data_IF_513779462604
#
_entry.id   IF_513779462604
#
_cell.length_a   1.000
_cell.length_b   1.000
_cell.length_c   1.000
_cell.angle_alpha   90.00
_cell.angle_beta   90.00
_cell.angle_gamma   90.00
#
_symmetry.space_group_name_H-M   'P 1'
#
loop_
_entity.id
_entity.type
_entity.pdbx_description
1 polymer ?
#
# COMPACT_ATOMS: atom_id res chain seq x y z
N UNK A 1 -1.77 28.54 58.15
CA UNK A 1 -0.87 28.93 59.28
C UNK A 1 0.36 27.80 58.78
N UNK A 2 1.69 28.13 58.77
CA UNK A 2 3.05 26.94 58.52
C UNK A 2 2.90 25.24 58.90
N UNK A 3 3.33 25.13 57.52
CA UNK A 3 4.95 24.74 57.43
C UNK A 3 5.11 23.59 58.01
N UNK A 4 5.74 22.64 56.86
CA UNK A 4 7.24 21.67 56.80
C UNK A 4 7.04 20.96 56.22
N UNK A 5 7.64 20.67 55.13
CA UNK A 5 9.53 20.50 54.79
C UNK A 5 9.88 19.50 54.82
N UNK A 6 10.06 18.39 54.17
CA UNK A 6 11.07 17.53 53.93
C UNK A 6 11.86 17.34 52.79
N UNK A 7 12.73 17.73 52.05
CA UNK A 7 13.60 17.14 50.76
C UNK A 7 13.93 15.73 51.12
N UNK A 8 13.64 14.51 50.04
CA UNK A 8 15.04 14.30 49.70
C UNK A 8 15.00 13.55 48.61
N UNK A 9 16.10 14.09 47.43
CA UNK A 9 17.03 13.15 46.76
C UNK A 9 16.78 12.21 45.73
N UNK A 10 16.49 12.67 43.97
CA UNK A 10 16.80 12.15 42.97
C UNK A 10 17.28 10.55 42.68
N UNK A 11 16.71 10.03 41.66
CA UNK A 11 16.83 8.61 41.17
C UNK A 11 16.91 9.01 39.85
N UNK A 12 18.12 9.76 39.10
CA UNK A 12 18.15 9.76 37.51
C UNK A 12 18.50 8.74 36.89
N UNK A 13 17.29 8.00 35.81
CA UNK A 13 17.99 7.03 35.16
C UNK A 13 18.83 8.04 33.67
N UNK A 14 19.97 7.07 33.65
CA UNK A 14 20.94 7.33 32.30
C UNK A 14 20.12 7.20 30.80
N UNK A 15 19.63 8.30 30.51
CA UNK A 15 19.25 8.03 28.98
C UNK A 15 20.39 7.92 27.79
N UNK A 16 20.34 6.95 27.23
CA UNK A 16 21.24 6.47 26.21
C UNK A 16 21.40 7.45 25.22
N UNK A 17 22.49 8.19 24.69
CA UNK A 17 22.61 9.20 23.35
C UNK A 17 22.55 8.43 22.11
N UNK A 18 21.28 8.98 21.17
CA UNK A 18 21.06 8.70 19.58
C UNK A 18 22.23 9.22 18.99
N UNK A 19 23.14 7.95 18.40
CA UNK A 19 24.31 8.71 17.52
C UNK A 19 23.36 9.25 16.44
N UNK A 20 24.00 9.93 16.21
CA UNK A 20 24.15 11.74 15.03
C UNK A 20 24.85 10.79 13.80
N UNK A 21 24.96 10.40 12.46
CA UNK A 21 25.32 10.41 11.81
C UNK A 21 24.47 11.57 10.66
N UNK A 22 24.99 12.67 10.21
CA UNK A 22 24.66 13.38 9.41
C UNK A 22 26.04 14.28 8.75
N UNK A 23 26.37 14.47 7.44
CA UNK A 23 27.56 15.04 6.76
C UNK A 23 29.07 13.62 6.64
N UNK A 24 29.02 13.37 5.23
CA UNK A 24 30.31 13.74 4.52
C UNK A 24 30.09 13.60 3.59
N UNK A 25 29.55 14.89 2.23
CA UNK A 25 30.28 15.06 1.24
C UNK A 25 31.10 15.58 0.78
N UNK A 26 32.45 15.36 0.27
CA UNK A 26 33.01 16.38 -0.99
C UNK A 26 34.33 15.73 -1.07
N UNK A 27 33.70 15.43 -2.72
CA UNK A 27 34.92 16.11 -4.03
C UNK A 27 36.56 15.15 -4.00
N UNK A 28 37.01 14.62 -4.87
CA UNK A 28 37.83 15.21 -5.96
C UNK A 28 37.62 14.34 -7.45
N UNK A 29 37.96 15.17 -7.66
CA UNK A 29 38.05 14.76 -9.79
C UNK A 29 39.41 15.17 -10.07
N UNK A 30 39.87 14.66 -11.53
CA UNK A 30 40.79 14.12 -12.08
C UNK A 30 42.20 14.04 -11.81
N UNK A 31 43.18 12.75 -12.40
CA UNK A 31 43.62 12.98 -13.36
C UNK A 31 43.73 12.16 -14.69
N UNK A 32 43.83 12.80 -15.71
CA UNK A 32 44.57 11.93 -16.85
C UNK A 32 45.52 11.79 -17.19
N UNK A 33 46.93 10.75 -17.37
CA UNK A 33 47.80 11.30 -18.31
C UNK A 33 48.74 9.75 -18.67
N UNK A 34 48.49 9.51 -20.11
CA UNK A 34 49.79 8.56 -20.86
C UNK A 34 49.03 7.18 -20.78
N UNK A 35 49.38 6.47 -22.00
CA UNK A 35 50.43 6.57 -23.37
C UNK A 35 51.29 5.20 -23.82
N UNK A 36 50.95 4.70 -25.06
CA UNK A 36 51.65 4.11 -25.73
C UNK A 36 51.56 2.66 -25.57
N UNK A 37 51.30 1.94 -26.73
CA UNK A 37 51.33 1.26 -27.63
C UNK A 37 51.65 -0.10 -28.39
N UNK A 38 50.90 0.03 -29.25
CA UNK A 38 51.34 -1.67 -29.89
C UNK A 38 51.65 -2.83 -29.32
N UNK A 39 51.22 -3.97 -30.03
CA UNK A 39 52.29 -5.24 -30.09
C UNK A 39 51.32 -6.58 -30.27
N UNK A 40 51.29 -7.26 -31.77
CA UNK A 40 50.87 -8.19 -31.67
C UNK A 40 52.22 -9.51 -31.33
N UNK A 41 50.87 -10.73 -31.51
CA UNK A 41 51.43 -11.89 -31.81
C UNK A 41 52.23 -12.83 -30.91
N UNK A 42 51.90 -14.41 -31.45
CA UNK A 42 52.55 -15.63 -30.74
C UNK A 42 52.24 -16.40 -29.97
N UNK A 43 50.94 -16.81 -29.87
CA UNK A 43 50.90 -18.17 -29.84
C UNK A 43 51.44 -19.41 -28.81
N UNK A 44 50.66 -20.44 -28.11
CA UNK A 44 50.74 -21.93 -28.07
C UNK A 44 50.88 -22.18 -26.31
N UNK A 45 49.69 -22.45 -25.99
CA UNK A 45 49.37 -23.88 -25.27
C UNK A 45 48.12 -23.78 -24.54
N UNK A 46 47.33 -25.15 -25.28
CA UNK A 46 45.98 -25.48 -24.87
C UNK A 46 45.47 -25.16 -23.12
N UNK A 47 44.35 -24.97 -22.90
CA UNK A 47 43.42 -26.08 -22.22
C UNK A 47 42.08 -25.85 -22.74
N UNK A 48 41.41 -27.29 -23.16
CA UNK A 48 40.60 -27.69 -23.78
C UNK A 48 39.08 -27.10 -23.14
N UNK A 49 38.21 -26.33 -24.04
CA UNK A 49 36.90 -26.26 -23.98
C UNK A 49 36.15 -27.72 -23.55
N UNK A 50 35.36 -27.22 -22.77
CA UNK A 50 33.64 -28.44 -22.27
C UNK A 50 32.71 -26.92 -22.98
N UNK A 51 32.49 -27.14 -23.84
CA UNK A 51 30.68 -26.76 -24.28
C UNK A 51 29.51 -27.31 -23.02
N UNK A 52 29.13 -25.63 -23.28
CA UNK A 52 27.55 -25.43 -23.07
C UNK A 52 27.44 -26.76 -22.01
N UNK A 53 26.54 -25.46 -20.81
CA UNK A 53 25.17 -25.92 -20.69
C UNK A 53 24.33 -24.73 -20.42
N UNK A 54 23.58 -24.65 -21.24
CA UNK A 54 22.40 -23.46 -21.18
C UNK A 54 21.43 -23.66 -20.21
N UNK A 55 20.95 -22.51 -19.53
CA UNK A 55 19.77 -22.66 -19.67
C UNK A 55 18.66 -23.53 -19.24
N UNK A 56 18.08 -23.54 -17.87
CA UNK A 56 16.49 -23.17 -17.33
C UNK A 56 16.22 -22.10 -16.60
N UNK A 57 16.39 -21.09 -17.01
CA UNK A 57 15.28 -20.02 -16.63
C UNK A 57 14.58 -20.37 -16.33
N UNK A 58 13.75 -20.76 -15.20
CA UNK A 58 12.26 -21.20 -14.76
C UNK A 58 11.86 -20.21 -15.28
N UNK A 59 10.86 -20.13 -16.24
CA UNK A 59 9.95 -19.47 -16.74
C UNK A 59 8.60 -19.78 -16.42
N UNK A 60 8.53 -19.31 -15.20
CA UNK A 60 7.33 -19.69 -14.04
C UNK A 60 7.69 -19.01 -12.79
N UNK A 61 6.17 -18.86 -11.84
CA UNK A 61 6.54 -18.55 -10.28
C UNK A 61 7.69 -19.37 -9.97
N UNK A 62 8.36 -18.94 -8.84
CA UNK A 62 9.46 -19.64 -7.98
C UNK A 62 8.25 -20.20 -6.65
N UNK A 63 8.54 -21.22 -6.76
CA UNK A 63 7.85 -21.95 -5.83
C UNK A 63 8.93 -22.73 -4.83
N UNK A 64 10.07 -22.37 -4.63
CA UNK A 64 11.16 -22.94 -4.10
C UNK A 64 11.84 -22.53 -2.60
N UNK A 65 10.52 -21.59 -2.03
CA UNK A 65 10.36 -20.96 -1.08
C UNK A 65 8.83 -21.47 -0.21
N UNK A 66 8.51 -22.29 0.09
CA UNK A 66 7.58 -22.39 0.04
C UNK A 66 7.83 -22.60 2.21
N UNK A 67 7.42 -20.75 1.98
CA UNK A 67 7.04 -20.18 3.52
C UNK A 67 5.55 -20.18 3.43
N UNK A 68 5.54 -20.30 4.92
CA UNK A 68 3.96 -20.53 5.48
C UNK A 68 3.24 -19.41 4.78
N UNK A 69 2.26 -19.57 3.87
CA UNK A 69 1.60 -19.26 3.29
C UNK A 69 0.75 -17.98 4.09
N UNK A 70 1.40 -16.93 4.20
CA UNK A 70 0.43 -15.94 5.26
C UNK A 70 -0.39 -14.81 4.46
N UNK A 71 0.10 -14.87 3.37
CA UNK A 71 -1.26 -14.25 1.81
C UNK A 71 -2.61 -14.73 2.34
N UNK A 72 -2.80 -16.20 2.47
CA UNK A 72 -3.61 -16.58 2.21
C UNK A 72 -4.24 -16.57 3.75
N UNK A 73 -3.73 -16.40 5.00
CA UNK A 73 -4.49 -16.13 6.48
C UNK A 73 -4.64 -14.27 6.28
N UNK A 74 -4.11 -13.74 5.74
CA UNK A 74 -4.35 -12.45 5.30
C UNK A 74 -5.86 -12.54 4.24
N UNK A 75 -5.85 -12.96 3.92
CA UNK A 75 -7.58 -12.83 3.10
C UNK A 75 -8.34 -13.32 4.20
N UNK A 76 -8.65 -14.02 4.91
CA UNK A 76 -9.66 -14.18 5.84
C UNK A 76 -9.53 -12.81 6.89
N UNK A 77 -8.44 -12.20 6.97
CA UNK A 77 -8.54 -10.77 8.02
C UNK A 77 -9.70 -10.30 7.32
N UNK A 78 -9.38 -9.35 5.85
CA UNK A 78 -10.14 -9.00 4.65
C UNK A 78 -11.83 -9.28 4.67
N UNK A 79 -11.55 -10.51 4.32
CA UNK A 79 -12.68 -10.64 4.47
C UNK A 79 -14.07 -11.06 5.95
N UNK A 80 -13.36 -11.06 7.08
CA UNK A 80 -14.25 -10.99 8.01
C UNK A 80 -14.69 -9.17 8.57
N UNK A 81 -13.68 -8.41 8.46
CA UNK A 81 -14.05 -6.97 7.98
C UNK A 81 -14.73 -6.56 7.10
N UNK A 82 -15.01 -7.33 5.88
CA UNK A 82 -15.28 -6.92 5.06
C UNK A 82 -17.03 -7.38 5.34
N UNK A 83 -17.18 -8.56 5.72
CA UNK A 83 -17.84 -9.40 6.11
C UNK A 83 -19.52 -8.52 7.64
N UNK A 84 -18.14 -8.09 7.67
CA UNK A 84 -18.39 -6.72 9.46
C UNK A 84 -19.29 -6.13 8.50
N UNK A 85 -18.31 -4.64 8.30
CA UNK A 85 -18.55 -3.84 7.30
C UNK A 85 -19.27 -3.43 6.46
N UNK A 86 -19.95 -4.66 5.80
CA UNK A 86 -20.33 -4.94 4.65
C UNK A 86 -21.87 -5.29 5.29
N UNK A 87 -22.49 -5.31 6.51
CA UNK A 87 -23.68 -5.45 7.44
C UNK A 87 -24.23 -4.04 7.44
N UNK A 88 -23.21 -3.06 7.78
CA UNK A 88 -24.12 -1.73 7.24
C UNK A 88 -23.93 -0.84 5.72
N UNK A 89 -23.59 -1.65 5.11
CA UNK A 89 -23.93 -0.80 3.51
C UNK A 89 -25.10 -0.26 3.57
N UNK A 90 -25.37 1.27 3.60
CA UNK A 90 -26.67 2.03 3.27
C UNK A 90 -27.15 2.35 4.70
N UNK A 91 -26.50 2.05 6.26
CA UNK A 91 -27.84 2.34 7.25
C UNK A 91 -26.98 3.69 7.87
N UNK A 92 -26.13 4.48 7.07
CA UNK A 92 -26.15 5.72 7.52
C UNK A 92 -25.42 6.17 8.49
N UNK A 93 -24.34 5.01 9.21
CA UNK A 93 -23.97 5.10 10.48
C UNK A 93 -22.08 4.56 9.59
N UNK A 94 -21.57 5.53 9.08
CA UNK A 94 -19.77 5.13 8.95
C UNK A 94 -19.16 4.95 10.12
N UNK A 95 -19.44 5.72 11.55
CA UNK A 95 -17.93 5.41 12.50
C UNK A 95 -18.66 3.67 12.93
N UNK A 96 -20.00 3.56 12.94
CA UNK A 96 -20.26 1.81 13.39
C UNK A 96 -20.10 0.80 12.07
N UNK A 97 -19.82 1.61 11.03
CA UNK A 97 -19.60 0.46 9.71
C UNK A 97 -17.80 -0.24 9.96
N UNK A 98 -17.04 1.53 9.74
CA UNK A 98 -15.32 1.19 10.25
C UNK A 98 -15.23 0.24 11.79
N UNK A 99 -15.77 0.12 13.03
CA UNK A 99 -15.72 -0.04 13.83
C UNK A 99 -15.73 -1.63 14.24
N UNK A 100 -16.95 -1.83 13.27
CA UNK A 100 -17.33 -3.63 12.90
C UNK A 100 -15.74 -4.17 12.08
N UNK A 101 -15.63 -3.68 10.90
CA UNK A 101 -14.70 -3.92 10.40
C UNK A 101 -13.59 -4.01 11.32
N UNK A 102 -12.83 -2.69 12.00
CA UNK A 102 -11.96 -2.72 12.90
C UNK A 102 -11.62 -4.03 14.12
N UNK A 103 -12.68 -4.08 14.64
CA UNK A 103 -12.88 -5.33 15.51
C UNK A 103 -12.83 -6.73 15.14
N UNK A 104 -13.27 -6.70 13.96
CA UNK A 104 -12.99 -8.08 13.05
C UNK A 104 -11.77 -8.52 12.68
N UNK A 105 -11.61 -7.70 12.03
CA UNK A 105 -10.18 -7.23 11.57
C UNK A 105 -9.05 -8.19 12.51
N UNK A 106 -8.77 -6.85 13.69
CA UNK A 106 -8.15 -7.54 15.05
C UNK A 106 -8.08 -8.37 15.87
N UNK A 107 -9.31 -9.24 15.86
CA UNK A 107 -9.77 -10.30 15.89
C UNK A 107 -9.38 -11.65 15.66
N UNK A 108 -9.13 -11.67 13.78
CA UNK A 108 -8.50 -12.05 13.27
C UNK A 108 -7.18 -12.17 13.09
N UNK A 109 -6.95 -11.19 12.98
CA UNK A 109 -5.55 -10.94 13.21
C UNK A 109 -4.29 -11.61 14.30
N UNK A 110 -4.94 -11.38 15.85
CA UNK A 110 -4.59 -11.89 16.29
C UNK A 110 -4.50 -13.65 16.74
N UNK A 111 -4.95 -14.36 15.70
CA UNK A 111 -4.71 -15.61 15.65
C UNK A 111 -3.40 -16.03 14.48
N UNK A 112 -3.56 -14.95 13.39
CA UNK A 112 -2.29 -15.28 12.64
C UNK A 112 -0.94 -15.73 13.23
N UNK A 113 0.10 -16.33 12.85
CA UNK A 113 1.20 -17.30 13.37
C UNK A 113 1.93 -15.68 12.60
N UNK A 114 2.16 -15.48 13.55
CA UNK A 114 3.53 -13.72 13.25
C UNK A 114 3.53 -12.92 14.66
N UNK A 115 4.99 -11.99 14.29
CA UNK A 115 5.14 -10.95 15.47
C UNK A 115 4.98 -9.45 14.54
N UNK A 116 3.85 -9.11 14.64
CA UNK A 116 3.21 -8.16 13.98
C UNK A 116 3.33 -6.97 14.81
N UNK A 117 3.66 -6.03 14.00
CA UNK A 117 3.99 -4.09 14.63
C UNK A 117 2.78 -3.38 13.92
N UNK A 118 1.78 -3.00 13.50
CA UNK A 118 0.85 -2.20 13.16
C UNK A 118 1.86 -1.13 12.99
N UNK A 119 2.47 -0.60 12.03
CA UNK A 119 3.02 0.33 11.64
C UNK A 119 1.40 1.74 10.99
N UNK A 120 0.94 0.84 9.94
CA UNK A 120 -0.25 1.88 9.45
C UNK A 120 -1.54 1.20 10.02
N UNK A 121 -2.23 2.09 10.88
CA UNK A 121 -3.75 1.45 11.61
C UNK A 121 -4.99 3.22 11.19
N UNK A 122 -5.71 2.64 12.41
CA UNK A 122 -6.67 4.02 12.85
C UNK A 122 -5.99 4.70 13.20
N UNK A 123 -4.98 5.15 13.83
CA UNK A 123 -4.37 6.24 14.21
C UNK A 123 -3.19 5.96 15.84
N UNK A 124 -3.21 7.03 16.34
CA UNK A 124 -2.13 6.95 17.48
C UNK A 124 -3.14 6.46 18.65
N UNK A 125 -1.86 5.92 19.60
CA UNK A 125 -2.29 4.87 20.63
C UNK A 125 -3.40 5.21 21.59
N UNK A 126 -3.55 6.70 21.45
CA UNK A 126 -4.34 7.47 22.31
C UNK A 126 -5.60 8.16 21.46
N UNK A 127 -5.61 7.97 20.38
CA UNK A 127 -6.75 8.39 19.35
C UNK A 127 -7.62 6.79 19.01
N UNK A 128 -6.71 6.11 18.74
CA UNK A 128 -7.52 4.76 18.25
C UNK A 128 -7.52 3.55 19.94
N UNK A 129 -8.48 3.08 20.06
CA UNK A 129 -8.61 1.81 21.09
C UNK A 129 -7.99 0.27 20.59
N UNK A 130 -7.84 0.85 19.32
CA UNK A 130 -7.25 -0.65 18.51
C UNK A 130 -7.15 -0.83 17.33
N UNK A 131 -5.89 -1.58 16.67
CA UNK A 131 -4.80 -1.18 15.50
C UNK A 131 -4.07 -0.03 15.68
N UNK A 132 -3.88 0.30 16.49
CA UNK A 132 -3.04 2.27 16.77
C UNK A 132 -1.87 1.49 16.55
N UNK A 133 -0.86 3.03 15.81
CA UNK A 133 0.33 2.84 15.24
C UNK A 133 0.78 2.78 16.73
N UNK A 134 2.31 1.46 16.21
CA UNK A 134 2.77 0.38 17.47
C UNK A 134 1.86 -0.38 18.18
N UNK A 135 0.57 -1.25 17.77
CA UNK A 135 0.37 -1.92 18.22
C UNK A 135 1.06 -3.35 18.11
N UNK A 136 1.50 -4.09 18.81
CA UNK A 136 1.78 -5.84 18.62
C UNK A 136 0.47 -6.55 18.77
N UNK A 137 0.64 -7.02 17.37
CA UNK A 137 -0.84 -8.37 17.17
C UNK A 137 -0.23 -9.52 16.27
N UNK A 138 -0.53 -10.45 16.47
CA UNK A 138 -0.45 -11.82 16.02
C UNK A 138 -0.20 -12.85 17.14
N UNK A 139 0.21 -14.25 17.21
CA UNK A 139 0.41 -15.16 18.55
C UNK A 139 2.10 -14.48 18.86
N UNK A 140 2.61 -13.92 18.60
CA UNK A 140 4.02 -13.08 18.84
C UNK A 140 5.08 -14.74 18.71
N UNK A 141 5.14 -15.28 17.34
CA UNK A 141 6.08 -16.21 16.83
C UNK A 141 6.38 -15.88 15.76
N UNK A 142 7.54 -15.80 15.21
CA UNK A 142 8.06 -15.16 13.96
C UNK A 142 7.23 -16.31 12.48
N UNK A 143 7.16 -14.93 11.52
CA UNK A 143 8.08 -14.02 11.11
C UNK A 143 7.90 -12.62 11.89
N UNK A 144 8.97 -12.02 12.42
CA UNK A 144 8.80 -10.26 12.57
C UNK A 144 8.51 -9.92 11.15
N UNK A 145 7.20 -9.25 11.51
CA UNK A 145 6.34 -8.32 10.50
C UNK A 145 5.83 -7.49 11.03
N UNK A 146 5.73 -6.00 9.42
CA UNK A 146 4.99 -4.85 9.69
C UNK A 146 3.69 -5.03 9.05
N UNK A 147 2.95 -4.34 9.21
CA UNK A 147 1.27 -4.47 9.03
C UNK A 147 0.97 -2.97 8.73
N UNK A 148 0.47 -2.57 7.59
CA UNK A 148 -0.50 -1.96 7.20
C UNK A 148 -2.11 -2.52 7.13
N UNK A 149 -3.19 -1.85 7.73
CA UNK A 149 -4.46 -1.92 7.95
C UNK A 149 -4.71 -0.76 7.20
N UNK A 150 -5.91 -1.02 6.44
CA UNK A 150 -7.20 0.15 6.10
C UNK A 150 -8.44 -0.93 6.86
N UNK A 151 -8.80 -1.10 7.56
CA UNK A 151 -10.34 -1.89 7.70
C UNK A 151 -11.17 -1.65 6.88
N UNK A 152 -11.63 -0.44 6.46
CA UNK A 152 -12.74 0.11 5.66
C UNK A 152 -12.21 1.09 5.08
N UNK A 153 -11.35 1.17 4.01
CA UNK A 153 -11.45 1.99 2.51
C UNK A 153 -12.30 2.47 2.16
N UNK A 154 -13.15 3.42 2.69
CA UNK A 154 -14.74 4.10 1.73
C UNK A 154 -15.77 4.12 3.18
N UNK A 155 -15.27 4.50 4.27
CA UNK A 155 -16.39 4.47 5.13
C UNK A 155 -17.56 4.99 5.18
N UNK A 156 -17.69 6.25 3.78
CA UNK A 156 -18.48 6.88 3.57
C UNK A 156 -19.32 6.28 2.69
N UNK A 157 -18.59 5.54 1.94
CA UNK A 157 -19.38 4.67 0.62
C UNK A 157 -20.34 3.67 1.39
N UNK A 158 -19.61 3.03 2.29
CA UNK A 158 -20.55 1.81 2.76
C UNK A 158 -21.58 2.55 3.64
N UNK A 159 -21.41 3.99 4.50
CA UNK A 159 -22.74 4.31 5.22
C UNK A 159 -23.75 4.59 4.16
N UNK A 160 -23.31 5.30 2.93
CA UNK A 160 -24.27 5.91 1.19
C UNK A 160 -24.95 4.65 0.89
N UNK A 161 -24.06 3.44 1.30
CA UNK A 161 -24.64 2.42 0.11
C UNK A 161 -24.15 2.57 -1.21
N UNK A 162 -23.23 3.43 -1.21
CA UNK A 162 -22.20 3.27 -2.59
C UNK A 162 -21.22 2.38 -3.25
N UNK A 163 -21.40 2.24 -4.27
CA UNK A 163 -19.98 1.20 -4.97
C UNK A 163 -18.38 1.67 -4.05
N UNK A 164 -17.33 1.00 -4.62
CA UNK A 164 -15.99 0.89 -4.03
C UNK A 164 -15.31 0.89 -2.75
N UNK A 165 -16.26 0.36 -1.97
CA UNK A 165 -15.74 0.37 -0.76
C UNK A 165 -14.52 -1.07 -0.52
N UNK A 166 -13.67 -1.40 -0.06
CA UNK A 166 -12.54 -2.07 0.28
C UNK A 166 -11.96 -2.77 1.85
N UNK A 167 -11.82 -3.68 2.04
CA UNK A 167 -11.00 -4.15 3.39
C UNK A 167 -9.71 -4.19 2.83
N UNK A 168 -8.36 -3.66 3.73
CA UNK A 168 -7.33 -4.33 3.16
C UNK A 168 -6.62 -4.23 3.95
N UNK A 169 -5.33 -5.08 3.45
CA UNK A 169 -4.11 -5.39 4.25
C UNK A 169 -2.88 -5.40 3.48
N UNK A 170 -1.87 -4.96 3.80
CA UNK A 170 -0.38 -5.10 3.66
C UNK A 170 0.31 -5.38 4.61
N UNK A 171 1.43 -6.40 4.44
CA UNK A 171 2.49 -6.90 4.76
C UNK A 171 3.89 -7.17 4.82
N UNK A 172 4.78 -6.46 5.20
CA UNK A 172 6.39 -6.44 5.01
C UNK A 172 6.96 -7.09 5.74
N UNK A 173 8.27 -7.30 5.47
CA UNK A 173 9.53 -7.09 6.53
C UNK A 173 9.66 -6.26 7.54
N UNK A 174 9.71 -6.47 8.92
CA UNK A 174 10.14 -5.60 10.06
C UNK A 174 11.12 -4.01 9.78
N UNK A 175 10.34 -3.22 9.54
CA UNK A 175 10.97 -1.87 9.11
C UNK A 175 10.56 -1.99 7.43
N UNK A 176 9.84 -2.38 6.75
CA UNK A 176 9.91 -2.59 5.15
C UNK A 176 8.69 -1.31 4.58
N UNK A 177 8.22 -0.97 5.98
CA UNK A 177 7.19 -0.39 5.46
C UNK A 177 7.52 1.12 5.41
N UNK A 178 6.83 1.95 4.73
CA UNK A 178 7.07 3.31 5.38
C UNK A 178 6.25 3.73 6.41
N UNK A 179 6.95 4.65 7.56
CA UNK A 179 6.04 5.39 8.43
C UNK A 179 5.71 6.61 8.05
N UNK A 180 4.46 7.12 7.98
CA UNK A 180 4.09 8.25 7.45
C UNK A 180 4.03 9.33 8.64
N UNK A 181 4.14 9.24 9.56
CA UNK A 181 4.58 10.05 11.12
C UNK A 181 3.43 10.75 10.88
N UNK A 182 3.93 12.18 10.65
CA UNK A 182 2.84 13.39 11.52
C UNK A 182 2.07 13.88 10.07
N UNK A 183 2.72 13.25 8.74
CA UNK A 183 2.10 13.88 7.47
C UNK A 183 1.25 12.78 6.82
N UNK A 184 -0.18 13.23 6.81
CA UNK A 184 -1.46 12.56 6.57
C UNK A 184 -1.76 12.24 5.47
N UNK A 185 -1.18 13.33 4.54
CA UNK A 185 -1.16 13.28 2.73
C UNK A 185 -0.06 13.77 2.14
N UNK A 186 0.02 12.90 0.85
CA UNK A 186 0.34 13.28 -0.28
C UNK A 186 -0.03 13.14 -1.64
N UNK A 187 0.84 13.30 -2.27
CA UNK A 187 0.78 13.37 -4.00
C UNK A 187 1.10 11.95 -4.26
N UNK A 188 0.52 11.50 -5.22
CA UNK A 188 0.25 10.05 -5.78
C UNK A 188 0.57 10.15 -7.30
N UNK A 189 1.51 9.48 -7.84
CA UNK A 189 1.26 8.93 -9.18
C UNK A 189 1.56 7.39 -9.31
N UNK A 190 0.26 6.93 -9.73
CA UNK A 190 0.52 5.13 -9.54
C UNK A 190 0.67 4.86 -11.63
N UNK A 191 1.05 3.69 -11.88
CA UNK A 191 0.94 3.03 -13.15
C UNK A 191 1.10 1.59 -13.46
N UNK A 192 0.42 1.09 -14.27
CA UNK A 192 0.71 -0.31 -13.97
C UNK A 192 2.34 -0.84 -14.66
N UNK A 193 2.56 -2.45 -14.30
CA UNK A 193 3.49 -2.89 -15.23
C UNK A 193 3.69 -2.74 -16.57
N UNK A 194 2.54 -2.17 -17.53
CA UNK A 194 3.40 -1.73 -18.91
C UNK A 194 3.72 -0.56 -18.97
N UNK A 195 4.07 0.56 -17.93
CA UNK A 195 4.43 1.39 -18.09
C UNK A 195 6.48 1.93 -17.62
N UNK A 196 6.99 1.80 -18.22
CA UNK A 196 8.14 1.92 -17.75
C UNK A 196 8.35 3.10 -16.39
N UNK A 197 8.53 2.90 -14.95
CA UNK A 197 8.29 3.98 -13.96
C UNK A 197 9.39 4.98 -13.96
N UNK A 198 10.51 5.26 -15.29
CA UNK A 198 11.30 6.25 -15.50
C UNK A 198 10.61 7.09 -16.56
N UNK A 199 9.27 7.00 -16.84
CA UNK A 199 9.00 7.60 -18.63
C UNK A 199 7.93 8.69 -17.30
N UNK A 200 7.48 8.38 -16.41
CA UNK A 200 6.68 9.16 -15.76
C UNK A 200 7.43 10.41 -14.48
N UNK A 201 6.95 10.85 -14.03
CA UNK A 201 6.74 11.62 -12.38
C UNK A 201 6.07 12.58 -12.13
N UNK A 202 6.02 12.48 -10.92
CA UNK A 202 5.27 14.00 -9.95
C UNK A 202 6.11 15.05 -10.30
N UNK A 203 7.19 15.05 -10.51
CA UNK A 203 8.16 16.33 -11.36
C UNK A 203 7.57 16.60 -12.71
N UNK A 204 6.74 15.95 -13.48
CA UNK A 204 6.38 16.41 -14.72
C UNK A 204 5.10 17.04 -15.27
N UNK A 205 4.68 17.87 -15.66
CA UNK A 205 3.38 18.33 -15.98
C UNK A 205 2.43 17.00 -16.34
N UNK A 206 1.34 17.28 -16.32
CA UNK A 206 0.56 15.82 -16.49
C UNK A 206 0.49 15.95 -17.62
N UNK A 207 0.17 16.57 -18.23
CA UNK A 207 0.46 16.07 -19.97
C UNK A 207 1.46 15.62 -20.48
N UNK A 208 2.99 15.74 -20.07
CA UNK A 208 3.46 14.64 -20.20
C UNK A 208 3.73 13.26 -19.32
N UNK A 209 3.17 12.80 -18.61
CA UNK A 209 2.91 12.10 -17.76
C UNK A 209 2.13 11.10 -18.46
N UNK A 210 0.62 11.47 -19.07
CA UNK A 210 -0.79 11.66 -19.97
C UNK A 210 0.50 10.97 -20.94
N UNK A 211 1.06 11.89 -22.10
CA UNK A 211 1.44 11.19 -22.90
C UNK A 211 2.51 9.85 -22.76
N UNK A 212 3.43 10.01 -22.29
CA UNK A 212 4.15 9.26 -22.15
C UNK A 212 3.50 7.62 -21.60
N UNK A 213 1.96 7.70 -20.75
CA UNK A 213 1.28 6.36 -20.37
C UNK A 213 0.79 6.19 -21.79
N UNK A 214 0.18 7.26 -22.58
CA UNK A 214 -0.69 6.92 -23.97
C UNK A 214 0.87 6.22 -24.86
N UNK A 215 1.87 6.31 -24.98
CA UNK A 215 3.63 5.51 -25.55
C UNK A 215 3.30 4.14 -24.99
N UNK A 216 3.83 3.91 -23.95
CA UNK A 216 3.80 3.08 -23.32
C UNK A 216 3.01 2.10 -23.28
N UNK A 217 1.54 2.26 -23.58
CA UNK A 217 0.51 0.78 -23.83
C UNK A 217 -0.01 1.37 -24.87
N UNK A 218 0.51 2.46 -26.03
CA UNK A 218 0.59 1.91 -27.18
C UNK A 218 -1.22 2.21 -28.05
N UNK A 219 -1.47 3.48 -27.14
CA UNK A 219 -3.13 3.98 -27.83
C UNK A 219 -3.18 5.49 -27.57
N UNK A 220 -3.80 5.76 -28.27
CA UNK A 220 -4.06 7.12 -28.00
C UNK A 220 -4.37 7.95 -26.90
N UNK A 221 -4.31 9.58 -26.97
CA UNK A 221 -4.02 9.91 -25.26
C UNK A 221 -5.39 10.25 -25.29
N UNK A 222 -6.85 10.04 -26.22
CA UNK A 222 -8.10 10.19 -25.37
C UNK A 222 -8.68 8.44 -25.05
N UNK A 223 -7.50 7.93 -25.47
CA UNK A 223 -8.32 6.90 -24.93
C UNK A 223 -7.47 6.51 -23.55
N UNK A 224 -6.85 6.89 -23.20
CA UNK A 224 -6.04 7.36 -21.87
C UNK A 224 -7.04 7.53 -20.59
N UNK A 225 -7.13 6.95 -19.39
CA UNK A 225 -8.06 7.07 -18.20
C UNK A 225 -7.19 7.71 -16.74
N UNK A 226 -7.68 9.00 -16.41
CA UNK A 226 -7.21 8.95 -15.41
C UNK A 226 -7.84 9.27 -14.32
N UNK A 227 -7.40 8.25 -13.14
CA UNK A 227 -8.06 8.27 -11.94
C UNK A 227 -8.00 9.03 -10.88
N UNK A 228 -8.60 9.92 -10.46
CA UNK A 228 -8.11 10.91 -9.58
C UNK A 228 -9.75 10.85 -8.38
N UNK A 229 -9.15 11.53 -7.51
CA UNK A 229 -10.64 12.06 -6.24
C UNK A 229 -11.25 12.75 -6.68
N UNK A 230 -12.48 12.87 -6.33
CA UNK A 230 -13.50 14.14 -6.67
C UNK A 230 -13.32 15.07 -5.09
N UNK A 231 -12.13 16.50 -5.46
CA UNK A 231 -11.65 16.78 -4.38
C UNK A 231 -11.78 18.39 -4.83
N UNK A 232 -12.21 19.25 -4.24
CA UNK A 232 -11.96 20.76 -4.38
C UNK A 232 -10.05 21.26 -4.66
N UNK A 233 -9.39 20.23 -3.61
CA UNK A 233 -8.04 20.45 -4.57
C UNK A 233 -7.37 19.86 -5.94
N UNK A 234 -8.53 18.99 -6.61
CA UNK A 234 -7.96 18.48 -7.75
C UNK A 234 -8.64 19.28 -9.05
N UNK A 235 -9.33 20.43 -8.57
CA UNK A 235 -9.43 21.22 -9.35
C UNK A 235 -8.56 21.59 -10.98
N UNK A 236 -7.47 21.48 -10.37
CA UNK A 236 -6.82 22.38 -11.56
C UNK A 236 -6.01 20.99 -12.10
N UNK A 237 -5.63 19.67 -11.31
CA UNK A 237 -5.12 18.93 -11.96
C UNK A 237 -6.03 17.77 -12.88
N UNK A 238 -7.19 18.27 -12.24
CA UNK A 238 -8.72 17.38 -13.09
C UNK A 238 -8.74 18.11 -14.76
N UNK A 239 -8.30 19.52 -14.61
CA UNK A 239 -8.62 20.42 -15.89
C UNK A 239 -7.43 20.59 -16.21
N UNK A 240 -6.21 20.56 -16.23
CA UNK A 240 -5.08 19.48 -16.84
C UNK A 240 -5.38 18.36 -17.73
N UNK A 241 -5.76 17.22 -17.22
CA UNK A 241 -5.88 16.34 -17.35
C UNK A 241 -6.91 16.44 -18.64
N UNK A 242 -8.50 17.35 -18.53
CA UNK A 242 -9.26 17.41 -19.95
C UNK A 242 -8.57 18.11 -20.79
N UNK A 243 -7.76 19.11 -20.34
CA UNK A 243 -6.71 19.97 -21.92
C UNK A 243 -6.04 19.29 -22.13
N UNK A 244 -5.45 18.00 -21.62
CA UNK A 244 -4.43 17.14 -21.93
C UNK A 244 -5.13 16.11 -23.10
N UNK A 245 -6.47 16.02 -22.80
CA UNK A 245 -7.83 14.96 -23.94
C UNK A 245 -7.62 13.86 -23.15
N UNK A 246 -7.12 13.60 -22.44
CA UNK A 246 -7.76 12.12 -21.28
C UNK A 246 -8.76 12.37 -20.87
N UNK A 247 -9.17 11.07 -20.72
CA UNK A 247 -10.58 10.50 -19.83
C UNK A 247 -10.40 10.47 -18.62
N UNK A 248 -11.42 10.82 -17.86
CA UNK A 248 -11.12 11.16 -16.15
C UNK A 248 -12.02 10.08 -15.64
N UNK A 249 -11.33 9.28 -14.66
CA UNK A 249 -12.18 8.87 -13.65
C UNK A 249 -12.62 9.42 -12.46
N UNK A 250 -13.79 9.48 -12.06
CA UNK A 250 -13.82 10.74 -10.39
C UNK A 250 -13.96 9.60 -9.53
N UNK A 251 -13.27 9.31 -8.24
CA UNK A 251 -13.16 8.81 -7.15
C UNK A 251 -14.28 9.58 -6.12
N UNK A 252 -15.12 9.30 -5.54
CA UNK A 252 -15.75 9.68 -4.23
C UNK A 252 -14.94 9.76 -3.33
N UNK A 253 -14.33 8.55 -2.96
CA UNK A 253 -13.30 7.59 -1.88
C UNK A 253 -12.54 6.78 -2.64
N UNK A 254 -11.69 6.40 -1.77
CA UNK A 254 -11.08 4.92 -2.46
C UNK A 254 -10.10 4.74 -3.14
N UNK A 255 -8.88 5.18 -2.65
CA UNK A 255 -7.52 5.57 -3.78
C UNK A 255 -6.67 4.24 -3.74
N UNK A 256 -6.44 3.83 -2.92
CA UNK A 256 -5.74 2.70 -3.02
C UNK A 256 -6.61 1.20 -3.96
N UNK A 257 -7.66 1.40 -4.28
CA UNK A 257 -8.86 0.70 -5.09
C UNK A 257 -8.17 1.34 -6.59
N UNK A 258 -8.52 2.53 -6.87
CA UNK A 258 -7.77 3.33 -7.57
C UNK A 258 -6.52 3.32 -8.39
N UNK A 259 -5.16 3.21 -7.24
CA UNK A 259 -4.04 2.42 -7.77
C UNK A 259 -3.91 1.35 -8.12
N UNK A 260 -4.43 -0.01 -7.41
CA UNK A 260 -4.30 -1.37 -7.99
C UNK A 260 -4.80 -1.35 -8.62
N UNK A 261 -6.05 -0.64 -9.53
CA UNK A 261 -6.65 -0.98 -10.99
C UNK A 261 -5.52 0.05 -11.75
N UNK A 262 -4.57 0.44 -11.76
CA UNK A 262 -3.42 0.83 -12.81
C UNK A 262 -3.06 -0.24 -13.26
N UNK A 263 -2.60 -1.32 -12.61
CA UNK A 263 -2.21 -2.44 -12.79
C UNK A 263 -2.75 -3.48 -13.47
N UNK A 264 -4.01 -3.55 -12.90
CA UNK A 264 -5.31 -5.11 -13.57
C UNK A 264 -5.82 -5.08 -14.66
N UNK A 265 -5.04 -6.21 -15.15
CA UNK A 265 -5.49 -6.67 -16.71
C UNK A 265 -6.47 -6.63 -16.89
N UNK A 266 -7.12 -5.66 -18.23
CA UNK A 266 -8.56 -5.41 -18.25
C UNK A 266 -9.41 -4.37 -17.22
N UNK A 267 -8.53 -3.22 -16.89
CA UNK A 267 -9.04 -2.18 -16.05
C UNK A 267 -9.09 -1.01 -16.87
N UNK A 268 -9.93 -0.64 -17.24
CA UNK A 268 -10.27 0.85 -17.60
C UNK A 268 -9.57 2.05 -17.02
N UNK A 269 -8.42 1.86 -15.97
CA UNK A 269 -7.80 2.91 -15.37
C UNK A 269 -6.48 2.48 -15.95
N UNK A 270 -5.51 3.62 -16.38
CA UNK A 270 -4.17 3.53 -16.74
C UNK A 270 -3.33 4.31 -16.28
N UNK A 271 -3.80 5.49 -15.73
CA UNK A 271 -3.20 6.58 -14.59
C UNK A 271 -3.23 6.72 -13.15
N UNK A 272 -3.08 6.59 -12.02
CA UNK A 272 -4.12 7.14 -11.20
C UNK A 272 -2.99 9.02 -10.49
N UNK A 273 -3.79 9.79 -10.67
CA UNK A 273 -2.69 11.08 -9.99
C UNK A 273 -3.49 11.80 -9.17
N UNK A 274 -2.83 12.25 -8.17
CA UNK A 274 -3.74 13.46 -7.26
C UNK A 274 -2.98 13.07 -5.79
N UNK A 275 -4.21 13.87 -5.13
CA UNK A 275 -3.65 14.20 -2.99
C UNK A 275 -4.27 12.95 -2.35
N UNK A 276 -3.87 12.38 -2.25
CA UNK A 276 -4.65 11.32 -0.46
C UNK A 276 -4.22 10.95 0.28
N UNK A 277 -4.53 10.20 1.07
CA UNK A 277 -4.05 9.56 2.52
C UNK A 277 -2.26 9.18 1.61
N UNK A 278 -1.30 9.15 3.13
CA UNK A 278 0.04 9.18 3.23
C UNK A 278 0.02 7.20 3.33
N UNK A 279 -1.20 6.76 4.49
CA UNK A 279 -1.16 5.44 4.85
C UNK A 279 -1.61 5.17 3.69
N UNK A 280 -2.57 4.95 2.95
CA UNK A 280 -3.22 4.55 1.67
C UNK A 280 -1.95 4.53 0.60
N UNK A 281 -1.30 5.55 0.27
CA UNK A 281 -0.51 5.28 -0.42
C UNK A 281 0.58 4.57 -0.22
N UNK A 282 1.13 3.67 0.98
CA UNK A 282 1.75 2.69 1.39
C UNK A 282 1.39 1.41 0.73
N UNK A 283 -0.12 2.04 1.07
CA UNK A 283 -0.75 0.46 1.27
C UNK A 283 -0.90 0.29 -0.41
N UNK A 284 -1.13 0.81 -1.21
CA UNK A 284 -0.90 1.00 -2.89
C UNK A 284 0.35 0.62 -3.29
N UNK A 285 1.26 0.95 -2.42
CA UNK A 285 2.65 0.61 -2.84
C UNK A 285 3.06 -0.82 -2.80
N UNK A 286 2.42 -1.04 -1.78
CA UNK A 286 2.60 -2.73 -1.49
C UNK A 286 1.88 -3.37 -2.25
N UNK A 287 0.63 -3.07 -2.65
CA UNK A 287 -0.14 -4.17 -3.94
C UNK A 287 0.62 -3.66 -5.35
N UNK A 288 0.65 -2.53 -5.52
CA UNK A 288 1.90 -2.38 -7.04
C UNK A 288 3.06 -3.53 -6.78
N UNK A 289 3.60 -3.04 -6.32
CA UNK A 289 5.15 -3.92 -5.84
C UNK A 289 4.61 -5.53 -6.22
N UNK A 290 3.58 -6.17 -5.81
CA UNK A 290 2.99 -6.82 -5.86
C UNK A 290 2.94 -7.54 -7.36
N UNK A 291 2.26 -6.81 -8.03
CA UNK A 291 1.81 -6.73 -9.17
C UNK A 291 2.86 -5.68 -10.57
N UNK A 292 3.52 -5.77 -9.94
CA UNK A 292 4.88 -4.99 -11.24
C UNK A 292 4.60 -3.69 -11.73
N UNK A 293 3.48 -3.09 -10.66
CA UNK A 293 3.38 -1.27 -11.57
C UNK A 293 4.72 -1.03 -10.51
N UNK A 294 3.99 0.90 -10.32
CA UNK A 294 4.77 1.32 -9.59
C UNK A 294 4.26 2.43 -8.92
N UNK A 295 4.45 3.08 -8.22
CA UNK A 295 4.21 4.25 -7.31
C UNK A 295 5.05 4.94 -6.85
N UNK A 296 4.72 6.68 -7.14
CA UNK A 296 5.59 7.72 -6.91
C UNK A 296 4.91 8.31 -5.73
N UNK A 297 5.31 8.91 -4.52
CA UNK A 297 4.75 10.07 -3.37
C UNK A 297 5.52 11.05 -3.33
N UNK A 298 4.89 12.45 -3.09
CA UNK A 298 5.28 12.99 -2.16
C UNK A 298 4.48 13.95 -1.45
N UNK A 299 5.46 13.80 0.10
CA UNK A 299 4.51 14.01 1.09
C UNK A 299 3.68 15.96 0.66
N UNK A 300 2.35 15.76 1.29
CA UNK A 300 1.83 17.07 0.95
C UNK A 300 1.48 17.45 2.80
N UNK A 301 2.07 18.39 3.08
CA UNK A 301 1.92 18.89 4.64
C UNK A 301 0.66 20.25 4.19
N UNK A 302 -0.62 19.87 4.90
CA UNK A 302 -1.56 20.13 4.91
C UNK A 302 -1.26 22.16 4.76
N UNK A 303 -0.50 22.60 6.28
CA UNK A 303 -0.14 23.35 6.55
C UNK A 303 1.31 23.40 6.94
N UNK A 304 1.53 24.67 7.23
CA UNK A 304 3.00 24.82 8.43
C UNK A 304 2.85 24.78 9.65
N UNK A 305 2.30 24.13 10.07
CA UNK A 305 2.19 23.15 11.41
C UNK A 305 2.66 21.91 10.72
N UNK A 306 1.69 21.44 10.07
CA UNK A 306 2.05 19.98 9.80
C UNK A 306 3.46 19.67 8.99
N UNK A 307 3.80 20.85 7.91
CA UNK A 307 5.06 20.94 7.60
C UNK A 307 6.44 20.72 8.86
N UNK A 308 5.87 21.61 10.06
CA UNK A 308 7.12 21.68 10.90
C UNK A 308 7.48 20.40 11.53
N UNK A 309 6.12 19.90 12.08
CA UNK A 309 6.28 18.71 12.16
C UNK A 309 7.18 17.56 11.96
N UNK A 310 6.68 16.91 10.52
CA UNK A 310 7.53 16.72 9.27
C UNK A 310 8.93 16.45 9.31
N UNK A 311 8.88 17.98 9.22
CA UNK A 311 10.81 18.53 9.03
C UNK A 311 11.45 17.93 10.37
N UNK A 312 10.90 18.33 11.63
CA UNK A 312 11.01 17.88 13.02
C UNK A 312 11.42 16.43 13.40
N UNK A 313 10.45 15.94 12.91
CA UNK A 313 10.69 14.16 12.35
C UNK A 313 11.56 13.94 11.58
N UNK A 314 12.38 14.39 10.70
CA UNK A 314 13.67 14.24 9.68
C UNK A 314 13.15 13.89 8.41
N UNK A 315 11.70 14.07 8.11
CA UNK A 315 11.12 13.94 6.42
C UNK A 315 11.63 15.01 5.89
N UNK A 316 11.89 14.68 4.65
CA UNK A 316 11.68 15.58 3.33
C UNK A 316 10.97 15.64 3.04
N UNK A 317 10.13 16.35 2.94
CA UNK A 317 8.74 17.15 2.12
C UNK A 317 8.99 17.40 1.10
N UNK A 318 9.93 17.49 0.07
CA UNK A 318 10.07 17.79 -1.24
C UNK A 318 10.70 16.15 -1.91
N UNK A 319 10.90 15.57 -1.05
CA UNK A 319 11.64 14.16 -1.75
C UNK A 319 10.50 13.80 -2.79
N UNK A 320 10.75 12.95 -3.95
CA UNK A 320 10.08 11.99 -4.09
C UNK A 320 10.17 10.87 -3.53
N UNK A 321 9.05 10.05 -3.01
CA UNK A 321 9.29 8.80 -2.56
C UNK A 321 8.78 7.73 -3.37
N UNK A 322 10.01 7.01 -3.91
CA UNK A 322 9.41 5.59 -5.19
C UNK A 322 8.93 4.56 -4.30
N UNK A 323 8.44 3.92 -4.97
CA UNK A 323 7.81 2.38 -4.45
C UNK A 323 8.89 1.62 -3.92
N UNK A 324 9.54 1.38 -3.22
CA UNK A 324 10.67 0.87 -2.72
C UNK A 324 11.16 1.87 -1.45
N UNK A 325 11.13 3.27 -1.22
CA UNK A 325 11.10 4.38 -0.15
C UNK A 325 9.75 3.94 0.42
N UNK A 326 8.60 3.28 -0.41
CA UNK A 326 7.65 3.31 0.32
C UNK A 326 7.56 2.01 1.21
N UNK A 327 7.90 0.81 -0.05
CA UNK A 327 7.77 -0.25 0.76
C UNK A 327 8.96 -1.70 0.24
N UNK A 328 9.54 -1.38 0.75
CA UNK A 328 11.73 -2.11 0.41
C UNK A 328 11.64 -3.55 0.77
N UNK A 329 10.40 -3.59 1.03
CA UNK A 329 11.12 -5.41 1.47
C UNK A 329 10.68 -6.39 0.31
N UNK A 330 11.27 -7.72 0.42
CA UNK A 330 10.99 -8.88 -0.38
C UNK A 330 10.18 -9.92 -0.48
N UNK A 331 9.53 -9.69 0.77
CA UNK A 331 8.57 -10.44 1.30
C UNK A 331 7.43 -9.61 1.69
N UNK A 332 6.39 -9.31 0.38
CA UNK A 332 5.35 -8.28 0.51
C UNK A 332 4.51 -8.99 0.53
N UNK A 333 3.35 -8.60 1.05
CA UNK A 333 1.65 -9.42 1.06
C UNK A 333 0.99 -8.55 1.09
N UNK A 334 -0.55 -8.85 0.20
CA UNK A 334 -1.47 -7.90 0.37
C UNK A 334 -2.12 -8.80 0.17
N UNK A 335 -3.66 -8.77 0.91
CA UNK A 335 -4.76 -8.91 0.47
C UNK A 335 -5.81 -7.50 0.82
N UNK A 336 -6.49 -7.71 -0.23
CA UNK A 336 -8.42 -6.93 0.03
C UNK A 336 -9.25 -7.95 -0.58
N UNK A 337 -10.42 -7.46 0.10
CA UNK A 337 -11.84 -7.96 -0.26
C UNK A 337 -12.80 -7.31 -0.31
N UNK A 338 -13.64 -7.09 -1.09
CA UNK A 338 -14.73 -6.06 -1.71
C UNK A 338 -15.47 -6.13 -0.51
N UNK A 339 -16.24 -4.71 0.21
CA UNK A 339 -17.18 -4.24 0.73
C UNK A 339 -18.83 -4.03 0.50
N UNK A 340 -18.46 -3.11 -0.92
CA UNK A 340 -19.75 -2.84 -1.56
C UNK A 340 -18.99 -3.22 -2.94
N UNK A 341 -19.50 -3.01 -4.11
CA UNK A 341 -19.18 -3.51 -5.53
C UNK A 341 -18.51 -2.41 -5.98
N UNK A 342 -17.35 -2.78 -6.64
CA UNK A 342 -16.34 -2.18 -7.42
C UNK A 342 -15.77 -2.65 -8.29
N UNK A 343 -15.12 -1.78 -9.21
CA UNK A 343 -14.37 -2.64 -10.55
C UNK A 343 -13.35 -3.36 -10.44
N UNK A 344 -12.33 -3.44 -9.17
CA UNK A 344 -11.41 -4.60 -8.73
C UNK A 344 -12.33 -5.36 -8.15
N UNK A 345 -13.17 -5.38 -7.02
CA UNK A 345 -14.01 -6.68 -6.24
C UNK A 345 -15.18 -6.42 -6.29
N UNK A 346 -16.23 -7.64 -6.11
CA UNK A 346 -17.08 -7.59 -5.96
C UNK A 346 -17.57 -7.18 -4.48
N UNK A 347 -18.69 -6.82 -3.60
CA UNK A 347 -19.14 -6.47 -2.46
C UNK A 347 -19.79 -8.13 -2.02
N UNK A 348 -19.86 -7.24 -0.51
CA UNK A 348 -20.37 -9.05 -0.18
C UNK A 348 -21.74 -9.45 -0.57
N UNK A 349 -22.42 -10.74 -0.77
CA UNK A 349 -23.51 -10.63 -1.09
C UNK A 349 -23.91 -11.85 0.31
N UNK A 350 -25.46 -11.31 1.16
CA UNK A 350 -25.57 -12.08 1.67
C UNK A 350 -27.39 -12.50 1.74
N UNK A 351 -26.77 -14.06 2.30
CA UNK A 351 -27.80 -14.78 1.31
C UNK A 351 -28.77 -15.89 2.53
N UNK A 352 -29.56 -16.35 2.58
CA UNK A 352 -30.40 -17.22 4.05
C UNK A 352 -28.68 -18.21 4.13
N UNK A 353 -28.44 -18.27 5.28
CA UNK A 353 -27.39 -19.13 5.87
C UNK A 353 -25.46 -19.17 5.86
N UNK A 354 -25.41 -18.04 5.25
CA UNK A 354 -24.23 -17.68 4.90
C UNK A 354 -24.10 -16.27 3.91
N UNK A 355 -22.91 -15.82 3.42
CA UNK A 355 -22.61 -15.05 2.70
C UNK A 355 -21.44 -15.35 1.69
N UNK A 356 -21.32 -14.82 0.64
CA UNK A 356 -20.16 -14.44 -0.24
C UNK A 356 -19.36 -13.71 -0.67
N UNK A 357 -17.63 -13.60 -0.53
CA UNK A 357 -16.87 -12.10 -0.56
C UNK A 357 -16.25 -12.71 -1.97
N UNK A 358 -15.27 -11.34 -2.43
CA UNK A 358 -14.61 -11.68 -3.47
C UNK A 358 -13.41 -10.56 -2.99
N UNK A 359 -12.42 -11.40 -2.84
CA UNK A 359 -10.85 -11.15 -2.66
C UNK A 359 -10.31 -11.09 -3.62
N UNK A 360 -8.69 -10.25 -3.29
CA UNK A 360 -7.40 -10.18 -3.87
C UNK A 360 -6.18 -10.49 -3.61
N UNK A 361 -5.90 -11.73 -3.68
CA UNK A 361 -4.05 -11.68 -2.61
C UNK A 361 -2.97 -12.16 -3.64
N UNK A 362 -2.01 -10.85 -3.30
CA UNK A 362 -1.34 -11.20 -3.94
C UNK A 362 0.57 -11.44 -3.07
N UNK A 363 1.58 -11.30 -3.45
CA UNK A 363 2.64 -11.64 -2.99
C UNK A 363 4.09 -11.32 -3.89
N UNK A 364 4.86 -10.60 -3.95
CA UNK A 364 5.77 -9.87 -4.42
C UNK A 364 6.89 -10.86 -4.79
N UNK A 365 7.36 -11.75 -3.83
CA UNK A 365 8.62 -12.82 -3.88
C UNK A 365 7.89 -13.63 -5.02
N UNK A 366 6.60 -14.00 -5.56
CA UNK A 366 6.37 -15.25 -6.39
C UNK A 366 5.67 -14.15 -7.38
N UNK A 367 5.25 -12.92 -7.55
CA UNK A 367 4.52 -12.50 -8.44
C UNK A 367 2.94 -13.00 -8.35
N UNK A 368 2.64 -14.26 -7.90
CA UNK A 368 1.17 -14.40 -7.78
C UNK A 368 0.63 -13.41 -7.57
N UNK A 369 -0.69 -13.51 -8.50
CA UNK A 369 -1.83 -12.92 -8.34
C UNK A 369 -3.31 -13.86 -8.09
N UNK A 370 -3.83 -13.97 -6.85
CA UNK A 370 -5.11 -15.10 -6.29
C UNK A 370 -6.22 -13.84 -6.68
N UNK A 371 -7.31 -14.46 -7.51
CA UNK A 371 -8.60 -13.81 -7.40
C UNK A 371 -9.27 -15.12 -6.15
N UNK A 372 -10.03 -14.63 -5.41
CA UNK A 372 -10.95 -15.71 -4.31
C UNK A 372 -12.18 -15.60 -4.32
N UNK A 373 -12.60 -16.80 -5.03
CA UNK A 373 -14.23 -16.04 -4.36
C UNK A 373 -14.66 -16.99 -3.09
N UNK A 374 -15.21 -16.92 -1.71
CA UNK A 374 -15.58 -17.48 -0.79
C UNK A 374 -16.94 -17.57 -0.42
N UNK A 375 -17.55 -19.07 -0.17
CA UNK A 375 -18.38 -18.77 0.40
C UNK A 375 -18.35 -19.28 1.46
N UNK A 376 -19.52 -18.57 2.69
CA UNK A 376 -19.13 -18.54 4.49
C UNK A 376 -20.33 -18.90 4.47
N UNK A 377 -20.48 -20.01 5.09
CA UNK A 377 -21.22 -20.89 5.64
C UNK A 377 -21.69 -20.61 7.19
N UNK A 378 -23.16 -20.27 7.94
CA UNK A 378 -23.46 -20.18 8.85
C UNK A 378 -23.76 -21.21 9.24
N UNK A 379 -23.62 -22.31 10.77
CA UNK A 379 -24.14 -22.98 11.69
C UNK A 379 -25.61 -22.76 11.80
N UNK A 380 -26.08 -21.50 11.52
CA UNK A 380 -27.46 -21.47 11.89
C UNK A 380 -27.73 -19.79 10.87
N UNK A 381 -28.84 -20.15 10.19
CA UNK A 381 -29.23 -18.81 9.47
C UNK A 381 -29.07 -17.86 10.35
N UNK A 382 -28.94 -16.39 9.79
CA UNK A 382 -29.31 -15.17 10.63
C UNK A 382 -30.55 -15.06 10.78
N UNK A 383 -30.94 -15.87 12.22
CA UNK A 383 -32.42 -15.86 12.66
C UNK A 383 -32.86 -14.25 12.80
N UNK A 384 -32.30 -13.01 12.39
CA UNK A 384 -32.08 -11.59 12.59
C UNK A 384 -33.44 -11.19 12.27
N UNK A 385 -34.22 -12.09 11.25
CA UNK A 385 -35.55 -10.79 10.58
C UNK A 385 -36.57 -11.53 10.30
N UNK A 386 -36.66 -12.94 9.84
CA UNK A 386 -37.80 -13.90 10.13
C UNK A 386 -39.04 -14.26 11.05
N UNK A 387 -38.46 -14.51 12.43
CA UNK A 387 -39.08 -14.62 13.56
C UNK A 387 -40.25 -13.50 14.04
N UNK A 388 -40.80 -12.43 13.56
CA UNK A 388 -41.29 -11.41 13.50
C UNK A 388 -42.11 -11.31 12.61
N UNK A 389 -42.17 -12.16 11.18
CA UNK A 389 -43.30 -12.37 10.08
C UNK A 389 -44.50 -12.98 10.43
N UNK A 390 -45.34 -13.12 11.56
CA UNK A 390 -46.23 -14.16 11.84
C UNK A 390 -47.41 -12.68 12.35
#
# INVERSE_FOLDING_TARGET
MMKAGLLRQGLVFPTRPRSSCALRHARQVARAAGGSDNGKSGAGAAVLGKSQKEGNELTGPNYVTVDRNLAMELVRVTEAAALAGGSWLGKGDKNAADQAAVDMMRKVLSTVQMNGIVVIGEGEKDEAPMLYCGEQIGTGQEPLVDIAVDPLDGTTLVSQGRNGAISVIAMAERGALFDPGPCMYMEKLAVGPEVNPHMVSLLYPVERNIKAVAVALNKPVRDVTVCILDRPRHAEIIAQCRQAGARIRLLSDGDVAGAIETAKQGSPVDLMLGIGGTPEGVIAAAALKCMGGSLQGRLWPRNDEERRKAEAAGLDISAILYQDDLCKGEQVFFAATGVSDGDLLRGVRYYSGGASTNSIVMRASSGTVRMIETQHKWAKPSITNIDNLN
#
